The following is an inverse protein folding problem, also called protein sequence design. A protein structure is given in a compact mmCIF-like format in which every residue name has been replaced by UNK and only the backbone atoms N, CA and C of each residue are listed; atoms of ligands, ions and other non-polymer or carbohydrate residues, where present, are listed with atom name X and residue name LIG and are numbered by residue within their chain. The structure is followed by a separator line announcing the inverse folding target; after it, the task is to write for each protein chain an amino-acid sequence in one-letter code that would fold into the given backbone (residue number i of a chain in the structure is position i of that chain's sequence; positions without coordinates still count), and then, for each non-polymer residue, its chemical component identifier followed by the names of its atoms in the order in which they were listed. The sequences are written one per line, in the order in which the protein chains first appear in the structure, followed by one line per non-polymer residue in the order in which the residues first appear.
data_IF_816243964782
#
_entry.id   IF_816243964782
#
_cell.length_a   1.000
_cell.length_b   1.000
_cell.length_c   1.000
_cell.angle_alpha   90.00
_cell.angle_beta   90.00
_cell.angle_gamma   90.00
#
_symmetry.space_group_name_H-M   'P 1'
#
loop_
_entity.id
_entity.type
_entity.pdbx_description
1 polymer ?
#
# COMPACT_ATOMS: atom_id res chain seq x y z
N UNK A 1 -8.46 13.74 17.84
CA UNK A 1 -8.48 14.94 16.57
C UNK A 1 -9.21 13.98 15.55
N UNK A 2 -10.05 14.22 14.69
CA UNK A 2 -11.30 13.85 14.26
C UNK A 2 -10.67 13.41 12.35
N UNK A 3 -11.25 12.95 11.94
CA UNK A 3 -10.09 12.42 10.42
C UNK A 3 -10.04 13.93 9.79
N UNK A 4 -10.98 14.65 9.88
CA UNK A 4 -10.56 16.33 8.89
C UNK A 4 -8.74 17.10 9.65
N UNK A 5 -9.20 17.00 10.89
CA UNK A 5 -8.41 17.15 11.27
C UNK A 5 -6.99 16.11 11.46
N UNK A 6 -6.59 15.59 11.16
CA UNK A 6 -5.62 14.96 10.50
C UNK A 6 -4.95 15.12 9.55
N UNK A 7 -6.29 14.43 8.38
CA UNK A 7 -5.84 15.19 6.80
C UNK A 7 -5.37 16.33 6.31
N UNK A 8 -5.92 17.72 7.75
CA UNK A 8 -5.53 19.02 7.57
C UNK A 8 -3.81 19.30 8.14
N UNK A 9 -3.87 18.58 9.55
CA UNK A 9 -2.29 18.31 9.56
C UNK A 9 -1.54 17.77 8.32
N UNK A 10 -1.47 17.04 8.36
CA UNK A 10 -0.33 16.12 7.16
C UNK A 10 -0.76 17.20 6.09
N UNK A 11 -1.78 17.91 5.41
CA UNK A 11 -1.28 18.98 4.66
C UNK A 11 -0.87 19.84 4.88
N UNK A 12 -0.75 20.18 6.56
CA UNK A 12 0.27 21.46 6.94
C UNK A 12 1.19 21.20 6.79
N UNK A 13 1.47 19.81 6.87
CA UNK A 13 2.98 19.70 6.51
C UNK A 13 3.54 19.54 4.96
N UNK A 14 2.50 19.18 4.77
CA UNK A 14 3.13 19.51 2.56
C UNK A 14 2.95 20.68 2.23
N UNK A 15 2.66 21.39 3.01
CA UNK A 15 2.95 23.47 2.57
C UNK A 15 4.37 23.62 3.52
N UNK A 16 4.89 22.90 4.10
CA UNK A 16 6.26 23.35 3.99
C UNK A 16 7.27 23.31 2.78
N UNK A 17 6.58 22.43 1.92
CA UNK A 17 7.22 21.74 0.51
C UNK A 17 7.11 22.91 -0.21
N UNK A 18 6.69 24.15 0.27
CA UNK A 18 6.25 25.44 -1.03
C UNK A 18 7.17 25.58 -1.34
N UNK A 19 7.54 26.25 -2.62
CA UNK A 19 8.97 26.82 -3.49
C UNK A 19 9.58 25.39 -3.95
N UNK A 20 10.35 24.16 -3.03
CA UNK A 20 11.30 23.76 -3.59
C UNK A 20 10.63 22.69 -4.51
N UNK A 21 9.48 22.22 -4.10
CA UNK A 21 8.10 21.47 -5.14
C UNK A 21 6.94 22.36 -5.50
N UNK A 22 6.30 21.88 -6.41
CA UNK A 22 5.24 22.06 -7.14
C UNK A 22 4.14 20.89 -6.29
N UNK A 23 2.70 21.80 -5.90
CA UNK A 23 2.15 20.89 -5.29
C UNK A 23 1.28 19.55 -5.79
N UNK A 24 2.16 19.09 -7.01
CA UNK A 24 1.55 18.13 -7.60
C UNK A 24 2.77 17.08 -7.20
N UNK A 25 3.68 17.70 -6.88
CA UNK A 25 4.85 16.69 -6.43
C UNK A 25 4.96 16.65 -4.71
N UNK A 26 3.90 17.23 -4.03
CA UNK A 26 3.82 17.23 -2.68
C UNK A 26 3.45 15.71 -2.01
N UNK A 27 2.86 14.86 -2.90
CA UNK A 27 2.67 13.23 -2.78
C UNK A 27 4.12 12.68 -2.64
N UNK A 28 5.12 12.77 -3.41
CA UNK A 28 6.28 12.58 -3.59
C UNK A 28 6.78 12.32 -1.86
N UNK A 29 6.92 13.02 -1.40
CA UNK A 29 7.32 13.28 0.30
C UNK A 29 6.45 12.74 1.09
N UNK A 30 5.23 13.09 1.23
CA UNK A 30 4.38 13.08 2.18
C UNK A 30 3.84 11.66 2.18
N UNK A 31 3.79 10.66 1.22
CA UNK A 31 2.99 9.69 1.17
C UNK A 31 4.22 8.65 1.68
N UNK A 32 5.82 8.81 1.68
CA UNK A 32 6.45 7.36 1.52
C UNK A 32 6.76 7.99 2.83
N UNK A 33 6.28 9.28 3.85
CA UNK A 33 6.82 9.78 4.80
C UNK A 33 5.64 8.88 5.61
N UNK A 34 4.68 8.95 5.65
CA UNK A 34 3.17 8.86 6.31
C UNK A 34 3.72 7.40 6.35
N UNK A 35 3.65 6.33 5.10
CA UNK A 35 4.15 4.91 5.82
C UNK A 35 5.51 4.66 6.41
N UNK A 36 6.37 5.66 6.23
CA UNK A 36 7.65 5.20 6.99
C UNK A 36 7.22 5.45 8.93
N UNK A 37 6.15 6.70 9.03
CA UNK A 37 5.60 7.09 10.33
C UNK A 37 4.88 5.98 10.82
N UNK A 38 4.12 5.52 9.83
CA UNK A 38 3.27 3.94 10.33
C UNK A 38 3.91 3.02 10.37
N UNK A 39 5.26 2.29 9.76
CA UNK A 39 5.87 1.21 10.53
C UNK A 39 6.43 1.78 11.59
N UNK A 40 7.20 2.48 11.92
CA UNK A 40 7.85 3.28 13.13
C UNK A 40 7.07 3.28 14.41
N UNK A 41 5.88 3.55 14.35
CA UNK A 41 4.66 3.35 14.97
C UNK A 41 4.41 2.12 15.53
N UNK A 42 3.82 1.33 14.40
CA UNK A 42 3.61 -0.39 14.75
C UNK A 42 5.41 -0.76 15.66
N UNK A 43 5.98 -0.47 14.86
CA UNK A 43 7.75 -1.33 15.26
C UNK A 43 8.07 -0.80 17.06
N UNK A 44 7.84 0.43 16.81
CA UNK A 44 8.30 0.82 18.28
C UNK A 44 8.05 0.45 19.76
N UNK A 45 7.00 -0.64 19.99
CA UNK A 45 7.13 -1.73 21.49
C UNK A 45 7.96 -2.69 21.21
N UNK A 46 8.25 -2.63 20.04
CA UNK A 46 9.17 -3.92 19.94
C UNK A 46 11.09 -4.06 19.71
N UNK A 47 10.80 -2.62 19.07
CA UNK A 47 12.33 -2.51 18.65
C UNK A 47 13.24 -2.59 19.35
N UNK A 48 13.27 -2.23 20.45
CA UNK A 48 14.46 -2.91 21.53
C UNK A 48 14.75 -3.99 21.44
N UNK A 49 13.41 -5.21 21.47
CA UNK A 49 13.79 -6.57 21.78
C UNK A 49 14.55 -7.03 20.20
N UNK A 50 13.76 -6.28 19.13
CA UNK A 50 14.55 -7.04 17.95
C UNK A 50 15.67 -6.50 17.99
N UNK A 51 16.73 -5.20 18.26
CA UNK A 51 17.44 -4.71 18.11
C UNK A 51 18.20 -6.16 18.91
N UNK A 52 18.05 -5.87 20.30
CA UNK A 52 19.01 -6.90 21.17
C UNK A 52 18.75 -8.64 20.02
N UNK A 53 17.87 -9.16 19.90
CA UNK A 53 18.00 -9.98 19.04
C UNK A 53 18.71 -10.39 17.76
N UNK A 54 18.77 -9.15 16.91
CA UNK A 54 19.49 -9.16 16.20
C UNK A 54 20.67 -9.15 16.43
N UNK A 55 21.49 -8.43 17.48
CA UNK A 55 23.01 -8.77 17.90
C UNK A 55 23.29 -10.13 17.88
N UNK A 56 22.20 -10.61 19.11
CA UNK A 56 22.10 -11.73 19.30
C UNK A 56 22.83 -13.14 17.75
N UNK A 57 21.61 -13.02 17.32
CA UNK A 57 22.14 -14.02 15.94
C UNK A 57 23.40 -13.40 14.75
N UNK A 58 23.63 -11.93 14.82
CA UNK A 58 24.82 -11.44 14.14
C UNK A 58 25.77 -12.63 14.19
N UNK A 59 26.05 -13.05 15.61
CA UNK A 59 27.17 -13.32 15.95
C UNK A 59 27.26 -14.74 15.48
N UNK A 60 25.78 -15.35 15.29
CA UNK A 60 25.86 -17.08 15.16
C UNK A 60 26.07 -17.46 13.31
N UNK A 61 25.99 -16.43 12.70
CA UNK A 61 26.13 -16.35 11.16
C UNK A 61 25.35 -16.43 10.19
N UNK A 62 23.88 -16.56 10.60
CA UNK A 62 22.74 -16.95 10.26
C UNK A 62 22.43 -15.81 9.50
N UNK A 63 22.16 -16.48 8.15
CA UNK A 63 21.92 -15.16 6.63
C UNK A 63 20.64 -14.69 6.93
N UNK A 64 19.54 -15.90 6.88
CA UNK A 64 17.74 -15.02 7.20
C UNK A 64 17.30 -15.33 8.39
N UNK A 65 17.99 -13.86 8.83
CA UNK A 65 17.15 -13.50 10.35
C UNK A 65 15.75 -13.19 10.19
N UNK A 66 14.76 -12.33 9.69
CA UNK A 66 14.01 -11.86 9.31
C UNK A 66 12.59 -12.69 9.80
N UNK A 67 12.47 -14.18 9.64
CA UNK A 67 11.49 -15.03 10.40
C UNK A 67 11.60 -15.13 11.74
N UNK A 68 12.65 -14.90 12.29
CA UNK A 68 13.00 -14.79 13.48
C UNK A 68 12.28 -13.53 14.22
N UNK A 69 13.15 -12.44 13.58
CA UNK A 69 12.45 -10.77 14.43
C UNK A 69 11.48 -11.14 13.71
N UNK A 70 10.52 -11.04 12.96
CA UNK A 70 9.01 -10.84 12.50
C UNK A 70 8.26 -11.42 13.54
N UNK A 71 8.60 -12.59 13.90
CA UNK A 71 8.54 -13.41 15.45
C UNK A 71 8.39 -12.17 16.50
N UNK A 72 9.08 -11.94 17.10
CA UNK A 72 9.50 -10.79 18.22
C UNK A 72 8.86 -9.70 17.60
N UNK A 73 8.80 -9.06 16.35
CA UNK A 73 8.55 -7.55 16.25
C UNK A 73 6.89 -7.93 16.17
N UNK A 74 6.17 -9.12 15.91
CA UNK A 74 5.15 -9.32 16.25
C UNK A 74 4.38 -8.78 14.64
N UNK A 75 4.85 -8.97 13.74
CA UNK A 75 5.02 -8.10 12.83
C UNK A 75 5.03 -9.27 11.57
N UNK A 76 4.68 -9.27 9.99
CA UNK A 76 5.39 -9.58 8.87
C UNK A 76 6.49 -8.88 8.45
N UNK A 77 6.95 -8.10 9.06
CA UNK A 77 8.86 -7.33 9.30
C UNK A 77 8.95 -6.73 10.10
N UNK A 78 10.52 -6.66 9.97
CA UNK A 78 11.35 -5.90 11.30
C UNK A 78 12.42 -4.52 10.47
N UNK A 79 12.63 -4.03 11.85
CA UNK A 79 13.66 -2.96 11.60
C UNK A 79 14.82 -3.16 11.92
N UNK A 80 15.77 -3.41 11.69
CA UNK A 80 17.61 -3.90 12.28
C UNK A 80 18.27 -2.27 12.41
N UNK A 81 17.63 -0.91 11.80
CA UNK A 81 18.63 0.14 12.38
C UNK A 81 18.29 0.44 13.79
N UNK A 82 19.41 0.90 14.20
CA UNK A 82 18.90 1.49 15.95
C UNK A 82 18.73 2.81 15.86
N UNK A 83 18.24 3.33 14.70
CA UNK A 83 17.41 4.50 14.30
C UNK A 83 15.69 4.43 14.85
N UNK A 84 15.05 5.73 14.90
CA UNK A 84 13.23 5.42 15.19
C UNK A 84 13.39 7.28 14.95
N UNK A 85 12.30 7.56 14.60
CA UNK A 85 12.11 8.80 14.63
C UNK A 85 12.80 10.09 15.30
N UNK A 86 12.47 9.79 16.18
CA UNK A 86 12.99 10.22 17.78
C UNK A 86 14.95 10.60 17.56
N UNK A 87 15.05 9.25 17.24
CA UNK A 87 16.71 9.33 17.24
C UNK A 87 17.31 9.96 16.08
N UNK A 88 16.41 9.93 14.88
CA UNK A 88 16.79 10.43 13.68
C UNK A 88 16.67 12.26 14.09
N UNK A 89 15.74 12.82 14.94
CA UNK A 89 15.72 14.06 15.18
C UNK A 89 17.09 14.76 16.01
N UNK A 90 17.38 13.81 16.78
CA UNK A 90 18.66 13.97 18.01
C UNK A 90 20.15 14.07 17.06
N UNK A 91 20.16 14.00 15.44
CA UNK A 91 21.34 14.09 14.78
C UNK A 91 21.43 15.15 13.93
N UNK A 92 20.68 15.78 13.71
CA UNK A 92 20.55 16.79 12.33
C UNK A 92 21.00 16.97 11.58
N UNK A 93 22.65 16.75 11.81
CA UNK A 93 23.41 17.49 10.65
C UNK A 93 23.96 16.14 9.89
N UNK A 94 23.51 14.92 10.47
CA UNK A 94 23.36 13.46 9.38
C UNK A 94 22.20 13.09 9.44
N UNK A 95 20.83 13.95 9.42
CA UNK A 95 19.44 13.50 9.60
C UNK A 95 19.73 12.81 8.04
N UNK A 96 19.85 13.02 6.58
CA UNK A 96 19.52 12.32 5.47
C UNK A 96 20.47 10.83 5.14
N UNK A 97 21.52 10.80 6.12
CA UNK A 97 22.37 9.71 5.96
C UNK A 97 21.45 8.66 6.76
N UNK A 98 21.47 9.30 8.04
CA UNK A 98 21.03 8.58 8.79
C UNK A 98 18.99 7.57 9.05
N UNK A 99 18.22 8.73 8.22
CA UNK A 99 16.92 8.11 7.61
C UNK A 99 17.29 7.43 6.45
N UNK A 100 18.33 7.05 5.53
CA UNK A 100 18.80 6.38 4.73
C UNK A 100 19.38 4.74 4.99
N UNK A 101 19.93 5.14 6.62
CA UNK A 101 20.05 3.48 7.02
C UNK A 101 19.05 3.38 7.94
N UNK A 102 18.28 3.89 8.38
CA UNK A 102 16.51 3.69 9.10
C UNK A 102 15.96 2.64 8.08
N UNK A 103 15.61 3.23 6.39
CA UNK A 103 15.16 2.99 5.34
C UNK A 103 15.65 1.29 5.06
N UNK A 104 17.13 1.52 5.60
CA UNK A 104 18.29 0.63 4.85
C UNK A 104 17.95 -0.39 5.92
N UNK A 105 17.72 -0.34 6.94
CA UNK A 105 17.46 -1.39 8.31
C UNK A 105 16.40 -2.05 7.99
N UNK A 106 15.17 -2.05 7.25
CA UNK A 106 13.46 -2.48 7.25
C UNK A 106 14.06 -4.37 6.06
N UNK A 107 13.22 -5.12 7.11
CA UNK A 107 13.31 -6.54 5.97
C UNK A 107 12.73 -6.40 4.44
N UNK A 108 13.28 -6.96 3.48
CA UNK A 108 13.43 -6.64 2.45
C UNK A 108 12.22 -6.15 1.73
N UNK A 109 10.87 -7.00 2.38
CA UNK A 109 9.36 -6.67 1.87
C UNK A 109 9.08 -5.07 2.43
N UNK A 110 9.03 -4.47 3.62
CA UNK A 110 9.08 -3.20 4.10
C UNK A 110 10.04 -2.31 3.40
N UNK A 111 11.07 -2.74 2.61
CA UNK A 111 12.35 -1.74 2.39
C UNK A 111 11.64 -1.48 1.00
N UNK A 112 11.08 -2.61 -0.02
CA UNK A 112 10.92 -2.65 -1.46
C UNK A 112 9.37 -1.66 -1.67
N UNK A 113 8.39 -1.65 -0.63
CA UNK A 113 7.67 -0.86 -0.67
C UNK A 113 7.86 0.90 -0.78
N UNK A 114 9.30 0.94 0.23
CA UNK A 114 9.68 2.65 0.49
C UNK A 114 10.48 2.75 -1.01
N UNK A 115 10.95 1.64 -1.84
CA UNK A 115 11.59 2.11 -2.60
C UNK A 115 10.92 2.56 -4.09
N UNK A 116 9.48 1.45 -3.88
CA UNK A 116 8.36 2.36 -5.20
C UNK A 116 7.62 3.20 -4.88
N UNK A 117 8.19 4.40 -4.03
CA UNK A 117 8.24 5.45 -4.27
C UNK A 117 8.89 6.67 -4.32
N UNK A 118 10.10 6.21 -4.93
CA UNK A 118 11.52 7.00 -5.73
C UNK A 118 12.12 7.27 -4.55
N UNK A 119 11.71 7.18 -3.05
CA UNK A 119 12.09 8.32 -1.93
C UNK A 119 13.64 9.11 -1.71
N UNK A 120 14.35 8.13 -2.44
CA UNK A 120 16.14 8.56 -2.00
C UNK A 120 16.37 9.74 -2.14
N UNK A 121 15.42 10.53 -3.36
CA UNK A 121 16.06 11.80 -4.28
C UNK A 121 15.08 12.71 -3.40
N UNK A 122 14.03 12.37 -2.72
CA UNK A 122 13.59 13.29 -2.06
C UNK A 122 14.20 13.90 -0.94
N UNK A 123 14.69 12.39 -0.12
CA UNK A 123 15.18 12.91 0.92
C UNK A 123 16.59 13.80 0.65
N UNK A 124 17.44 13.53 -0.50
CA UNK A 124 18.43 14.83 -0.49
C UNK A 124 18.28 16.18 -1.25
N UNK A 125 16.65 15.95 -1.99
CA UNK A 125 16.46 17.62 -2.21
C UNK A 125 15.83 18.21 -1.29
N UNK A 126 15.36 17.44 -0.19
CA UNK A 126 14.41 18.13 1.02
C UNK A 126 16.19 18.44 2.32
N UNK A 127 17.12 17.60 2.21
CA UNK A 127 18.42 17.96 3.32
C UNK A 127 19.33 18.87 2.28
N UNK A 128 19.18 19.23 1.31
CA UNK A 128 20.03 20.43 0.21
C UNK A 128 18.59 22.19 0.45
N UNK A 129 17.67 21.46 0.93
CA UNK A 129 16.55 22.55 1.12
C UNK A 129 16.32 23.04 2.53
N UNK A 130 16.84 22.27 3.42
CA UNK A 130 16.65 22.72 4.67
C UNK A 130 15.45 21.96 5.37
N UNK A 131 14.42 21.12 4.88
CA UNK A 131 13.11 20.60 4.79
C UNK A 131 13.45 19.66 5.61
N UNK A 132 14.35 18.56 5.60
CA UNK A 132 14.34 16.99 5.82
C UNK A 132 14.15 16.97 7.83
N UNK A 133 14.61 17.84 7.97
CA UNK A 133 14.57 17.81 9.86
C UNK A 133 12.91 18.67 10.22
N UNK A 134 12.12 19.56 9.60
CA UNK A 134 11.27 20.22 9.83
C UNK A 134 9.75 19.28 9.19
N UNK A 135 10.19 18.17 8.04
CA UNK A 135 8.76 17.43 8.14
C UNK A 135 9.00 16.09 8.96
N UNK A 136 10.56 15.53 8.70
CA UNK A 136 10.47 14.60 9.73
C UNK A 136 9.91 14.66 11.43
N UNK A 137 9.96 16.18 11.83
CA UNK A 137 9.74 16.81 13.29
C UNK A 137 8.30 16.72 12.80
N UNK A 138 7.26 16.94 12.01
CA UNK A 138 6.03 17.19 12.34
C UNK A 138 5.42 15.44 12.08
N UNK A 139 6.03 14.89 11.19
CA UNK A 139 5.36 13.85 11.23
C UNK A 139 5.36 12.68 12.31
N UNK A 140 6.57 13.28 13.33
CA UNK A 140 7.26 12.50 14.41
C UNK A 140 5.73 12.71 15.45
N UNK A 141 4.73 13.57 15.26
CA UNK A 141 4.21 14.47 16.60
C UNK A 141 2.62 13.51 16.51
N UNK A 142 2.83 12.87 15.31
CA UNK A 142 1.40 12.08 14.88
C UNK A 142 1.68 10.68 15.50
N UNK A 143 0.94 9.97 16.37
CA UNK A 143 1.07 8.35 15.91
C UNK A 143 -0.23 7.50 15.40
N UNK A 144 0.38 7.19 14.25
CA UNK A 144 0.18 6.37 12.93
C UNK A 144 -0.28 4.84 13.69
N UNK A 145 0.04 4.79 14.62
CA UNK A 145 -0.44 2.94 15.44
C UNK A 145 -1.91 2.71 14.87
N UNK A 146 -1.95 1.54 14.42
CA UNK A 146 -3.32 1.24 13.61
C UNK A 146 -4.30 0.83 15.38
N UNK A 147 -3.82 1.46 16.76
CA UNK A 147 -4.84 1.57 17.80
C UNK A 147 -5.24 3.05 17.57
N UNK A 148 -4.60 4.13 17.25
CA UNK A 148 -4.67 5.45 17.13
C UNK A 148 -5.24 5.58 15.98
N UNK A 149 -4.89 5.46 14.27
CA UNK A 149 -5.48 5.20 13.31
C UNK A 149 -5.47 4.18 12.79
N UNK A 150 -6.74 3.62 13.17
CA UNK A 150 -7.19 2.59 12.43
C UNK A 150 -7.00 2.16 10.46
N UNK A 151 -6.36 1.06 10.26
CA UNK A 151 -6.21 0.70 8.36
C UNK A 151 -7.28 1.30 7.75
N UNK A 152 -8.67 1.42 8.24
CA UNK A 152 -9.67 1.92 7.58
C UNK A 152 -9.00 3.79 7.46
N UNK A 153 -9.34 4.11 8.74
CA UNK A 153 -8.64 5.25 8.67
C UNK A 153 -7.94 6.34 7.95
N UNK A 154 -6.70 5.54 7.86
CA UNK A 154 -5.63 5.38 7.55
C UNK A 154 -5.85 5.58 5.57
N UNK A 155 -6.44 4.53 5.35
CA UNK A 155 -6.97 4.16 3.82
C UNK A 155 -7.78 5.67 3.60
N UNK A 156 -8.59 6.18 4.31
CA UNK A 156 -9.03 7.38 4.00
C UNK A 156 -8.34 8.46 3.37
N UNK A 157 -7.18 8.64 4.95
CA UNK A 157 -6.10 9.56 4.86
C UNK A 157 -5.29 9.91 3.36
N UNK A 158 -4.75 8.62 3.08
CA UNK A 158 -4.26 8.41 2.24
C UNK A 158 -4.92 8.58 0.48
N UNK A 159 -6.24 8.06 0.85
CA UNK A 159 -7.20 8.66 -0.37
C UNK A 159 -7.54 10.15 -1.04
N UNK A 160 -7.24 10.50 0.25
CA UNK A 160 -7.77 12.45 0.62
C UNK A 160 -6.80 13.14 0.28
N UNK A 161 -5.58 12.40 0.89
CA UNK A 161 -3.92 13.46 0.25
C UNK A 161 -4.09 13.08 -1.46
N UNK A 162 -3.81 11.74 -2.09
CA UNK A 162 -3.36 11.83 -3.13
C UNK A 162 -4.84 12.48 -4.13
N UNK A 163 -6.47 12.66 -3.88
CA UNK A 163 -7.03 13.47 -4.31
C UNK A 163 -6.49 14.85 -4.36
N UNK A 164 -6.13 15.34 -3.32
CA UNK A 164 -5.59 17.01 -3.04
C UNK A 164 -4.17 17.37 -4.08
N UNK A 165 -3.75 16.08 -4.22
CA UNK A 165 -1.98 16.56 -5.15
C UNK A 165 -2.82 15.83 -6.17
N UNK A 166 -3.51 15.63 -6.95
CA UNK A 166 -4.27 14.94 -8.37
C UNK A 166 -4.92 16.27 -8.90
N UNK A 167 -5.88 16.79 -7.88
CA UNK A 167 -6.71 18.22 -8.27
C UNK A 167 -5.77 19.11 -9.06
N UNK A 168 -4.54 18.86 -9.01
CA UNK A 168 -3.72 20.10 -10.37
C UNK A 168 -3.30 19.10 -11.45
N UNK A 169 -3.25 17.38 -10.90
CA UNK A 169 -2.94 16.72 -12.25
C UNK A 169 -4.26 16.36 -13.38
N UNK A 170 -3.39 15.29 -14.19
CA UNK A 170 -4.27 14.77 -15.08
C UNK A 170 -5.17 13.87 -15.17
N UNK A 171 -6.93 14.14 -14.91
CA UNK A 171 -7.76 12.96 -14.26
C UNK A 171 -7.67 11.72 -15.19
N UNK A 172 -7.32 10.84 -13.85
CA UNK A 172 -7.55 9.32 -14.51
C UNK A 172 -7.45 8.25 -12.88
N UNK A 173 -6.89 8.69 -11.93
CA UNK A 173 -7.02 8.06 -10.98
C UNK A 173 -7.63 7.96 -10.27
N UNK A 174 -9.34 7.58 -10.71
CA UNK A 174 -10.52 7.89 -9.79
C UNK A 174 -10.49 7.05 -8.03
N UNK A 175 -10.17 7.32 -7.40
CA UNK A 175 -10.69 6.62 -6.13
C UNK A 175 -12.02 6.77 -6.04
N UNK A 176 -12.22 5.30 -5.93
CA UNK A 176 -14.06 4.65 -5.61
C UNK A 176 -14.25 5.03 -4.08
N UNK A 177 -15.05 6.22 -3.52
CA UNK A 177 -15.53 6.22 -2.04
C UNK A 177 -15.80 4.81 -1.14
N UNK A 178 -15.83 4.63 -0.49
CA UNK A 178 -15.86 3.48 0.30
C UNK A 178 -17.64 3.58 0.48
N UNK A 179 -18.45 4.20 0.45
CA UNK A 179 -19.87 3.69 0.18
C UNK A 179 -20.18 3.10 -0.53
N UNK A 180 -19.19 3.44 -1.96
CA UNK A 180 -19.61 2.87 -3.16
C UNK A 180 -19.22 1.30 -3.00
N UNK A 181 -17.66 1.16 -2.76
CA UNK A 181 -17.03 -0.34 -2.18
C UNK A 181 -18.16 -1.07 -1.26
N UNK A 182 -18.67 -0.48 -0.21
CA UNK A 182 -19.68 -1.36 0.65
C UNK A 182 -21.16 -1.77 0.06
N UNK A 183 -21.52 -0.55 -0.91
CA UNK A 183 -22.25 -1.25 -1.45
C UNK A 183 -22.23 -2.20 -2.65
N UNK A 184 -20.85 -2.29 -3.50
CA UNK A 184 -20.45 -3.47 -4.16
C UNK A 184 -20.25 -4.56 -3.28
N UNK A 185 -20.12 -4.30 -2.22
CA UNK A 185 -19.51 -5.51 -1.17
C UNK A 185 -21.06 -6.05 -0.89
N UNK A 186 -21.55 -5.29 -0.51
CA UNK A 186 -23.06 -6.18 0.02
C UNK A 186 -23.73 -6.61 -1.61
N UNK A 187 -23.59 -6.25 -2.54
CA UNK A 187 -24.43 -7.22 -3.46
C UNK A 187 -24.26 -8.68 -3.88
N UNK A 188 -22.34 -8.29 -3.95
CA UNK A 188 -21.80 -9.83 -3.95
C UNK A 188 -21.82 -10.48 -3.23
N UNK A 189 -22.11 -10.14 -1.61
CA UNK A 189 -22.06 -11.28 -0.53
C UNK A 189 -23.45 -11.48 -0.31
N UNK A 190 -24.62 -10.84 -1.28
CA UNK A 190 -25.61 -10.88 -0.56
C UNK A 190 -26.56 -12.65 -0.62
N UNK A 191 -25.99 -13.13 -1.60
CA UNK A 191 -26.48 -14.70 -1.61
C UNK A 191 -26.12 -16.10 -0.64
N UNK A 192 -24.76 -15.40 -0.12
CA UNK A 192 -23.69 -16.43 0.17
C UNK A 192 -23.89 -16.44 1.53
N UNK A 193 -24.57 -15.65 2.62
CA UNK A 193 -24.54 -15.40 4.08
C UNK A 193 -24.37 -16.60 4.78
N UNK A 194 -25.20 -17.29 4.44
CA UNK A 194 -25.41 -18.92 4.88
C UNK A 194 -23.98 -19.76 5.08
N UNK A 195 -22.93 -19.72 3.97
CA UNK A 195 -21.59 -20.30 3.59
C UNK A 195 -21.12 -19.35 4.01
N UNK A 196 -21.15 -17.95 4.43
CA UNK A 196 -20.18 -16.84 5.00
C UNK A 196 -19.84 -17.01 6.44
N UNK A 197 -21.00 -17.08 6.92
CA UNK A 197 -21.14 -17.52 8.71
C UNK A 197 -20.44 -19.07 9.00
N UNK A 198 -20.17 -19.71 8.12
CA UNK A 198 -19.08 -21.58 8.46
C UNK A 198 -17.95 -20.72 9.15
N UNK A 199 -18.10 -21.45 10.60
CA UNK A 199 -16.60 -21.29 11.14
C UNK A 199 -15.38 -22.11 10.52
N UNK A 200 -14.37 -21.56 10.31
CA UNK A 200 -13.05 -21.52 9.41
C UNK A 200 -13.03 -21.76 8.68
N UNK A 201 -13.98 -21.05 7.47
CA UNK A 201 -14.24 -20.80 6.41
C UNK A 201 -13.04 -20.15 5.56
N UNK A 202 -12.03 -20.57 4.41
CA UNK A 202 -11.36 -20.04 4.03
C UNK A 202 -11.70 -19.41 2.85
N UNK A 203 -11.91 -18.06 2.31
CA UNK A 203 -12.22 -17.09 1.37
C UNK A 203 -11.26 -16.17 0.51
N UNK A 204 -11.23 -16.23 -0.45
CA UNK A 204 -10.21 -15.48 -1.50
C UNK A 204 -11.08 -14.23 -2.29
N UNK A 205 -10.37 -13.14 -1.92
CA UNK A 205 -11.11 -12.08 -2.33
C UNK A 205 -9.73 -11.33 -3.66
N UNK A 206 -10.16 -10.82 -4.75
CA UNK A 206 -9.48 -10.32 -5.71
C UNK A 206 -10.03 -9.02 -6.26
N UNK A 207 -8.77 -7.78 -6.57
CA UNK A 207 -9.10 -6.47 -7.22
C UNK A 207 -7.88 -6.47 -8.49
N UNK A 208 -8.01 -6.58 -9.57
CA UNK A 208 -7.47 -6.86 -10.83
C UNK A 208 -6.95 -5.22 -11.01
N UNK A 209 -7.22 -4.10 -10.35
CA UNK A 209 -7.21 -2.64 -10.73
C UNK A 209 -6.89 -2.03 -8.72
N UNK A 210 -6.31 -2.96 -8.06
CA UNK A 210 -6.18 -2.64 -6.92
C UNK A 210 -6.38 -0.82 -6.20
N UNK A 211 -5.57 -0.26 -7.03
CA UNK A 211 -4.94 0.87 -6.56
C UNK A 211 -4.29 1.25 -4.97
N UNK A 212 -5.27 1.34 -3.97
CA UNK A 212 -4.50 1.94 -2.33
C UNK A 212 -5.14 0.58 -1.62
N UNK A 213 -5.99 -0.14 -2.25
CA UNK A 213 -6.47 -1.44 -1.81
C UNK A 213 -7.83 -1.35 -1.21
N UNK A 214 -8.41 -0.19 -1.23
CA UNK A 214 -9.77 0.49 -1.01
C UNK A 214 -10.89 -1.06 -0.98
N UNK A 215 -10.95 -1.51 -2.12
CA UNK A 215 -12.02 -3.10 -2.16
C UNK A 215 -12.06 -3.75 -1.73
N UNK A 216 -10.28 -4.69 -1.31
CA UNK A 216 -9.92 -5.39 -0.62
C UNK A 216 -9.99 -5.41 0.66
N UNK A 217 -9.82 -4.27 1.07
CA UNK A 217 -9.49 -3.93 2.96
C UNK A 217 -11.32 -3.75 2.98
N UNK A 218 -12.15 -3.21 2.46
CA UNK A 218 -13.88 -3.09 2.92
C UNK A 218 -14.01 -4.46 2.60
N UNK A 219 -13.93 -5.10 2.00
CA UNK A 219 -14.36 -6.91 1.57
C UNK A 219 -14.27 -7.74 2.90
N UNK A 220 -12.62 -7.43 3.40
CA UNK A 220 -12.35 -8.46 4.32
C UNK A 220 -13.26 -7.98 5.77
N UNK A 221 -12.89 -6.49 5.70
CA UNK A 221 -13.96 -6.01 7.24
C UNK A 221 -15.25 -6.08 7.22
N UNK A 222 -15.86 -6.23 5.93
CA UNK A 222 -17.37 -6.61 6.22
C UNK A 222 -17.41 -8.08 6.26
N UNK A 223 -16.75 -8.78 5.81
CA UNK A 223 -16.51 -10.93 6.22
C UNK A 223 -16.04 -10.93 7.39
N UNK A 224 -15.56 -10.49 7.85
CA UNK A 224 -14.82 -10.80 10.01
C UNK A 224 -15.77 -10.16 10.58
N UNK A 225 -16.70 -8.63 10.17
CA UNK A 225 -18.13 -8.17 10.47
C UNK A 225 -18.99 -9.83 11.21
N UNK A 226 -19.12 -9.68 9.85
CA UNK A 226 -19.77 -11.41 9.74
C UNK A 226 -19.64 -12.40 10.22
N UNK A 227 -18.78 -12.87 10.04
CA UNK A 227 -18.10 -13.93 10.80
C UNK A 227 -16.34 -13.59 11.07
N UNK A 228 -15.90 -13.50 12.29
CA UNK A 228 -15.08 -13.28 12.88
C UNK A 228 -14.06 -14.27 12.93
N UNK A 229 -14.59 -15.80 12.88
CA UNK A 229 -13.51 -16.60 12.60
C UNK A 229 -13.21 -17.32 10.92
N UNK A 230 -14.18 -16.13 10.25
CA UNK A 230 -13.55 -16.19 9.11
C UNK A 230 -12.10 -15.99 8.35
N UNK A 231 -11.33 -16.39 7.70
CA UNK A 231 -9.88 -16.68 7.01
C UNK A 231 -10.14 -15.94 5.77
N UNK A 232 -10.01 -14.82 5.53
CA UNK A 232 -9.63 -14.09 4.22
C UNK A 232 -8.34 -13.47 3.50
N UNK A 233 -8.25 -13.75 2.14
CA UNK A 233 -7.17 -14.01 1.54
C UNK A 233 -7.26 -13.23 0.76
N UNK A 234 -6.52 -11.78 1.02
CA UNK A 234 -6.46 -10.64 -0.45
C UNK A 234 -5.27 -11.13 -1.43
N UNK A 235 -5.68 -11.04 -2.93
CA UNK A 235 -5.03 -10.92 -3.97
C UNK A 235 -5.26 -9.53 -4.62
N UNK A 236 -4.08 -8.70 -5.29
CA UNK A 236 -4.58 -7.66 -6.02
C UNK A 236 -3.26 -6.95 -6.93
N UNK A 237 -3.76 -6.40 -8.01
CA UNK A 237 -2.58 -6.15 -8.86
C UNK A 237 -2.77 -4.53 -8.80
N UNK A 238 -2.26 -4.10 -8.90
CA UNK A 238 -1.86 -2.65 -9.44
C UNK A 238 -0.97 -1.59 -10.50
N UNK A 239 -1.28 -0.97 -11.32
CA UNK A 239 -0.37 -0.71 -12.45
C UNK A 239 0.92 0.51 -11.62
N UNK A 240 0.49 1.24 -11.16
CA UNK A 240 0.88 2.97 -10.40
C UNK A 240 1.71 2.33 -9.22
N UNK A 241 3.13 2.80 -9.37
CA UNK A 241 4.05 2.10 -8.30
C UNK A 241 3.43 2.65 -6.62
N UNK A 242 2.88 4.04 -6.57
CA UNK A 242 2.80 4.50 -5.52
C UNK A 242 1.31 3.95 -5.24
N UNK A 243 0.37 3.91 -5.49
CA UNK A 243 -0.99 3.22 -5.21
C UNK A 243 -0.41 1.66 -4.74
N UNK A 244 0.37 1.08 -5.46
CA UNK A 244 0.67 -0.57 -5.30
C UNK A 244 1.59 -0.31 -3.77
N UNK A 245 2.60 0.71 -3.65
CA UNK A 245 3.27 0.51 -2.75
C UNK A 245 2.13 1.11 -1.52
N UNK A 246 1.01 1.92 -1.09
CA UNK A 246 0.23 2.07 -0.23
C UNK A 246 -0.11 0.63 -0.03
N UNK A 247 -1.05 0.14 -0.79
CA UNK A 247 -1.84 -1.10 -0.97
C UNK A 247 -0.96 -2.36 0.16
N UNK A 248 0.34 -2.84 -0.73
CA UNK A 248 1.07 -3.72 -0.26
C UNK A 248 1.85 -3.30 1.70
N UNK A 249 1.62 -2.24 2.19
CA UNK A 249 2.00 -1.41 2.99
C UNK A 249 0.86 -1.95 3.90
N UNK A 250 -0.30 -1.54 3.62
CA UNK A 250 -1.37 -1.90 4.19
C UNK A 250 -1.57 -3.51 4.28
N UNK A 251 -1.60 -4.28 3.76
CA UNK A 251 -1.49 -5.71 3.99
C UNK A 251 -0.72 -6.17 4.66
N UNK A 252 0.76 -5.69 4.77
CA UNK A 252 1.77 -5.87 5.72
C UNK A 252 1.32 -5.44 6.98
N UNK A 253 0.82 -4.75 7.27
CA UNK A 253 0.04 -3.93 8.81
C UNK A 253 -0.72 -4.94 9.03
N UNK A 254 -1.66 -5.30 8.13
CA UNK A 254 -2.87 -6.09 8.55
C UNK A 254 -2.39 -7.61 8.79
N UNK A 255 -1.03 -8.14 8.50
CA UNK A 255 -0.91 -9.61 8.75
C UNK A 255 -1.20 -10.21 7.42
N UNK A 256 -1.27 -9.77 6.17
CA UNK A 256 -1.77 -10.21 5.30
C UNK A 256 -0.38 -10.65 4.31
N UNK A 257 -0.80 -11.74 3.46
CA UNK A 257 0.36 -11.86 2.68
C UNK A 257 0.53 -10.82 1.77
N UNK A 258 1.48 -9.84 2.40
CA UNK A 258 1.53 -8.79 1.37
C UNK A 258 1.98 -9.30 -0.36
N UNK A 259 2.69 -10.27 -0.67
CA UNK A 259 3.35 -10.70 -1.76
C UNK A 259 2.46 -11.27 -2.75
N UNK A 260 0.92 -11.49 -2.16
CA UNK A 260 -0.39 -11.50 -3.04
C UNK A 260 -0.44 -9.87 -3.96
N UNK A 261 0.05 -9.20 -3.39
CA UNK A 261 -0.26 -7.80 -3.79
C UNK A 261 0.90 -7.49 -5.12
N UNK A 262 0.79 -7.31 -6.70
CA UNK A 262 1.89 -7.50 -7.79
C UNK A 262 1.60 -5.92 -8.44
N UNK A 263 2.73 -5.48 -8.62
CA UNK A 263 2.90 -4.06 -9.44
C UNK A 263 2.58 -4.57 -10.99
N UNK A 264 2.68 -4.47 -11.31
CA UNK A 264 2.31 -4.78 -13.16
C UNK A 264 0.94 -4.26 -13.88
N UNK A 265 0.97 -3.94 -15.01
CA UNK A 265 -0.06 -3.99 -15.88
C UNK A 265 -1.00 -5.21 -15.82
N UNK A 266 -2.11 -5.36 -15.40
CA UNK A 266 -2.96 -6.53 -15.19
C UNK A 266 -3.02 -7.19 -16.66
N UNK A 267 -2.89 -6.79 -17.60
CA UNK A 267 -3.26 -7.26 -18.90
C UNK A 267 -1.61 -8.13 -19.62
N UNK A 268 -1.04 -7.22 -19.54
CA UNK A 268 0.09 -7.59 -20.21
C UNK A 268 0.97 -8.32 -19.12
N UNK A 269 0.97 -8.16 -18.16
CA UNK A 269 2.12 -8.70 -16.68
C UNK A 269 1.78 -9.63 -15.78
N UNK A 270 0.09 -10.08 -16.29
CA UNK A 270 -1.12 -10.94 -15.26
C UNK A 270 0.40 -11.66 -14.46
N UNK A 271 0.24 -11.05 -12.83
CA UNK A 271 1.04 -11.73 -11.99
C UNK A 271 0.26 -13.00 -11.17
N UNK A 272 -1.03 -12.95 -11.43
CA UNK A 272 -2.34 -14.25 -10.61
C UNK A 272 -2.51 -14.87 -11.85
N UNK A 273 -2.31 -15.54 -12.89
CA UNK A 273 -2.36 -16.12 -14.15
C UNK A 273 -2.59 -17.20 -13.64
N UNK A 274 -4.02 -17.64 -13.69
CA UNK A 274 -4.13 -19.31 -13.50
C UNK A 274 -4.93 -19.53 -11.78
N UNK A 275 -4.53 -18.63 -11.46
CA UNK A 275 -5.28 -18.38 -10.09
C UNK A 275 -6.69 -18.17 -10.61
N UNK A 276 -7.44 -18.86 -9.25
CA UNK A 276 -8.76 -18.59 -9.47
C UNK A 276 -9.66 -18.19 -8.09
N UNK A 277 -9.75 -17.32 -7.79
CA UNK A 277 -11.15 -16.33 -6.56
C UNK A 277 -12.28 -16.96 -6.35
N UNK A 278 -12.99 -17.04 -4.99
CA UNK A 278 -14.01 -16.96 -4.74
C UNK A 278 -14.95 -15.54 -5.38
N UNK A 279 -14.29 -14.23 -4.84
CA UNK A 279 -14.86 -13.19 -4.99
C UNK A 279 -13.74 -12.22 -6.13
N UNK A 280 -14.60 -11.75 -6.82
CA UNK A 280 -13.75 -10.56 -7.64
C UNK A 280 -14.41 -9.16 -7.86
N UNK A 281 -13.88 -8.15 -7.25
CA UNK A 281 -14.36 -6.73 -7.55
C UNK A 281 -13.29 -5.72 -7.65
N UNK A 282 -13.50 -4.65 -8.47
CA UNK A 282 -12.90 -4.24 -9.14
C UNK A 282 -13.09 -2.69 -9.60
N UNK A 283 -12.70 -1.64 -9.60
CA UNK A 283 -13.10 -0.24 -10.44
C UNK A 283 -12.10 0.24 -11.11
N UNK A 284 -11.89 -0.06 -12.56
CA UNK A 284 -10.91 -0.03 -13.65
C UNK A 284 -10.90 1.54 -14.01
N UNK A 285 -9.91 1.84 -14.57
CA UNK A 285 -10.03 3.35 -15.36
C UNK A 285 -11.27 2.93 -16.38
N UNK A 286 -11.81 4.15 -16.27
CA UNK A 286 -13.06 3.89 -16.82
C UNK A 286 -12.97 5.15 -18.77
N UNK A 287 -13.60 4.40 -19.60
CA UNK A 287 -12.84 5.45 -21.23
C UNK A 287 -11.35 5.39 -21.34
N UNK A 288 -10.45 4.69 -20.93
CA UNK A 288 -9.27 4.52 -21.08
C UNK A 288 -8.95 3.63 -22.38
N UNK A 289 -7.88 4.20 -23.30
CA UNK A 289 -7.67 3.22 -24.65
C UNK A 289 -6.96 2.60 -24.42
N UNK A 290 -6.44 1.64 -25.08
CA UNK A 290 -5.58 0.29 -24.47
C UNK A 290 -4.79 -0.10 -25.49
N UNK A 291 -4.39 1.01 -26.39
CA UNK A 291 -3.56 0.90 -27.57
C UNK A 291 -1.99 0.07 -27.16
N UNK A 292 -1.64 0.51 -25.64
CA UNK A 292 -0.58 -0.02 -25.52
C UNK A 292 -0.27 -1.51 -24.78
N UNK A 293 -1.37 -2.30 -24.70
CA UNK A 293 -1.70 -3.40 -24.36
C UNK A 293 -2.40 -4.13 -26.04
N UNK A 294 -2.43 -2.99 -26.79
CA UNK A 294 -3.37 -4.07 -28.01
C UNK A 294 -2.44 -5.03 -28.39
N UNK A 295 -1.50 -4.70 -28.89
CA UNK A 295 -0.96 -6.37 -29.72
C UNK A 295 -0.70 -7.57 -28.69
N UNK A 296 -0.65 -7.18 -27.78
CA UNK A 296 -0.81 -8.48 -26.50
C UNK A 296 -2.27 -9.15 -26.35
N UNK A 297 -3.22 -8.22 -26.30
CA UNK A 297 -4.66 -8.59 -26.24
C UNK A 297 -5.20 -9.35 -27.72
N UNK A 298 -4.86 -8.94 -28.61
CA UNK A 298 -4.95 -9.05 -29.96
C UNK A 298 -4.39 -10.57 -30.11
N UNK A 299 -3.34 -10.53 -29.49
CA UNK A 299 -2.53 -11.94 -29.64
C UNK A 299 -3.12 -13.38 -29.20
N UNK A 300 -3.31 -12.56 -27.55
CA UNK A 300 -3.95 -13.65 -26.87
C UNK A 300 -5.33 -14.19 -27.45
N UNK A 301 -6.14 -13.24 -27.74
CA UNK A 301 -7.72 -13.70 -28.37
C UNK A 301 -7.76 -14.37 -29.60
N UNK A 302 -6.37 -14.48 -30.48
CA UNK A 302 -6.27 -15.03 -31.93
C UNK A 302 -5.42 -16.29 -31.46
N UNK A 303 -4.70 -16.71 -30.37
CA UNK A 303 -4.09 -17.76 -30.53
C UNK A 303 -4.66 -18.65 -29.02
N UNK A 304 -5.77 -18.24 -28.11
CA UNK A 304 -6.33 -18.62 -26.75
C UNK A 304 -7.31 -19.24 -27.43
N UNK A 305 -8.24 -17.91 -28.10
CA UNK A 305 -9.38 -18.44 -28.26
C UNK A 305 -10.05 -18.34 -26.97
N UNK A 306 -11.10 -19.17 -26.45
CA UNK A 306 -11.82 -19.37 -25.36
C UNK A 306 -11.28 -19.92 -23.68
N UNK A 307 -9.69 -20.50 -24.46
CA UNK A 307 -8.81 -20.55 -22.95
C UNK A 307 -8.25 -19.39 -22.58
N UNK A 308 -8.38 -18.83 -23.55
CA UNK A 308 -7.62 -16.67 -22.89
C UNK A 308 -9.00 -16.20 -22.53
N UNK A 309 -8.28 -14.77 -21.98
CA UNK A 309 -9.18 -13.94 -21.34
C UNK A 309 -10.19 -13.00 -22.31
N UNK A 310 -9.65 -13.07 -23.62
CA UNK A 310 -10.19 -12.69 -24.51
C UNK A 310 -11.20 -13.35 -25.98
N UNK A 311 -11.59 -14.46 -25.51
CA UNK A 311 -12.36 -15.33 -26.33
C UNK A 311 -13.50 -14.99 -26.78
N UNK A 312 -14.14 -14.32 -25.99
CA UNK A 312 -15.62 -13.68 -26.36
C UNK A 312 -15.40 -12.45 -27.24
N UNK A 313 -14.19 -11.87 -27.27
CA UNK A 313 -13.73 -10.61 -28.96
C UNK A 313 -13.27 -9.65 -28.03
N UNK A 314 -12.71 -8.59 -28.16
CA UNK A 314 -12.24 -7.49 -27.86
C UNK A 314 -13.10 -5.95 -27.86
N UNK A 315 -13.21 -4.88 -27.55
CA UNK A 315 -13.97 -3.61 -27.78
C UNK A 315 -13.30 -3.16 -28.70
N UNK A 316 -14.01 -1.84 -28.93
CA UNK A 316 -12.73 -0.82 -29.76
C UNK A 316 -11.72 -0.27 -28.90
N UNK A 317 -10.61 0.22 -29.38
CA UNK A 317 -9.12 0.21 -28.72
C UNK A 317 -9.49 1.46 -28.38
N UNK A 318 -10.34 2.31 -28.58
CA UNK A 318 -10.07 3.64 -27.69
C UNK A 318 -10.95 3.69 -26.51
N UNK A 319 -11.68 1.83 -26.02
CA UNK A 319 -12.30 2.10 -24.99
C UNK A 319 -11.95 0.39 -24.43
N UNK A 320 -11.47 0.44 -23.03
CA UNK A 320 -11.11 -0.86 -22.39
C UNK A 320 -12.07 -1.26 -21.19
N UNK A 321 -13.38 -0.53 -21.35
CA UNK A 321 -13.97 -0.87 -19.82
C UNK A 321 -14.81 -2.19 -20.06
N UNK A 322 -14.50 -3.26 -21.15
CA UNK A 322 -14.81 -4.84 -21.14
C UNK A 322 -13.81 -5.29 -21.28
N UNK A 323 -12.48 -4.81 -20.76
CA UNK A 323 -11.56 -5.62 -21.13
C UNK A 323 -11.17 -6.25 -19.94
#
# INVERSE_FOLDING_TARGET
MNFQDKVNFIWAIAELLRGPYKKEQYGDVVLPMAVLRRFDCVLSPTKEAVLKKYEELKKTGLQNMDPILNKISGQEFNNTSRYDFEKLLADPDNIASNLRNYINGFSNNAREIIQYFDFDQQITKLNDNNLLYLVLSEFNKIDFHPHTVSNIEMGYIFEELIRRFSEHGEAGDHYTPREVIKLMVNILLNEDNEELTQKGLITTVYDCCAGTGGMLSVTENYLRQLNPDIQVELFGQEINPQSYAICKSDMLIKGQAADNIILGDSFTQDGLRGKTFRYMLTNPPFGVDWKKQRKFIKQEAETQGFDGRFGAGTPRVSDGSLL
#
